data_IF_416427691793
#
_entry.id   IF_416427691793
#
_cell.length_a   1.000
_cell.length_b   1.000
_cell.length_c   1.000
_cell.angle_alpha   90.00
_cell.angle_beta   90.00
_cell.angle_gamma   90.00
#
_symmetry.space_group_name_H-M   'P 1'
#
loop_
_entity.id
_entity.type
_entity.pdbx_description
1 polymer ?
#
# COMPACT_ATOMS: atom_id res chain seq x y z
N UNK A 1 12.45 -43.40 -40.87
CA UNK A 1 11.74 -43.51 -39.90
C UNK A 1 12.88 -43.04 -38.92
N UNK A 2 13.12 -41.78 -38.47
CA UNK A 2 13.60 -41.29 -37.39
C UNK A 2 14.02 -39.67 -37.89
N UNK A 3 13.00 -39.16 -38.40
CA UNK A 3 12.59 -37.42 -38.33
C UNK A 3 11.89 -37.51 -37.18
N UNK A 4 12.50 -36.15 -36.28
CA UNK A 4 11.50 -35.87 -34.96
C UNK A 4 11.58 -36.69 -33.39
N UNK A 5 13.15 -36.02 -33.12
CA UNK A 5 13.03 -35.68 -31.64
C UNK A 5 13.70 -34.28 -31.38
N UNK A 6 12.72 -33.32 -31.45
CA UNK A 6 12.42 -32.03 -31.02
C UNK A 6 13.86 -31.61 -30.25
N UNK A 7 14.42 -30.69 -31.13
CA UNK A 7 14.54 -29.28 -30.84
C UNK A 7 13.87 -28.72 -29.82
N UNK A 8 13.98 -28.84 -28.49
CA UNK A 8 12.79 -27.54 -27.86
C UNK A 8 13.45 -26.34 -27.71
N UNK A 9 13.24 -25.84 -28.97
CA UNK A 9 13.52 -24.31 -28.60
C UNK A 9 12.24 -23.69 -27.58
N UNK A 10 12.25 -24.03 -26.64
CA UNK A 10 11.27 -22.75 -26.27
C UNK A 10 12.18 -21.53 -26.10
N UNK A 11 11.89 -20.30 -27.05
CA UNK A 11 11.94 -19.19 -26.99
C UNK A 11 11.07 -18.55 -26.50
N UNK A 12 10.91 -18.50 -25.27
CA UNK A 12 10.71 -17.49 -23.97
C UNK A 12 10.85 -16.55 -24.99
N UNK A 13 9.60 -15.54 -25.68
CA UNK A 13 9.51 -14.26 -26.15
C UNK A 13 9.83 -13.51 -25.22
N UNK A 14 10.93 -12.88 -24.78
CA UNK A 14 11.06 -11.83 -23.84
C UNK A 14 9.92 -11.01 -24.21
N UNK A 15 9.88 -10.35 -23.01
CA UNK A 15 8.17 -9.60 -22.74
C UNK A 15 8.86 -8.60 -22.80
N UNK A 16 8.49 -7.47 -23.34
CA UNK A 16 8.66 -6.10 -23.83
C UNK A 16 9.30 -4.99 -22.30
N UNK A 17 10.27 -4.42 -22.03
CA UNK A 17 10.72 -3.70 -20.82
C UNK A 17 10.23 -2.54 -20.93
N UNK A 18 9.27 -2.05 -20.37
CA UNK A 18 8.76 -0.37 -20.10
C UNK A 18 9.34 0.51 -18.68
N UNK A 19 9.74 1.52 -19.55
CA UNK A 19 10.11 2.52 -18.37
C UNK A 19 8.68 2.90 -17.90
N UNK A 20 8.49 3.93 -16.74
CA UNK A 20 7.68 4.60 -16.38
C UNK A 20 6.64 5.38 -17.15
N UNK A 21 7.42 6.06 -18.17
CA UNK A 21 7.03 7.07 -18.96
C UNK A 21 6.43 5.69 -20.30
N UNK A 22 7.22 4.98 -20.34
CA UNK A 22 6.06 4.31 -21.63
C UNK A 22 4.89 3.43 -21.06
N UNK A 23 4.87 3.34 -19.38
CA UNK A 23 3.26 2.84 -19.30
C UNK A 23 2.53 3.66 -19.26
N UNK A 24 2.85 5.21 -19.13
CA UNK A 24 2.00 5.72 -19.24
C UNK A 24 1.12 5.95 -21.00
N UNK A 25 2.46 6.41 -20.96
CA UNK A 25 2.51 6.30 -23.05
C UNK A 25 1.05 5.41 -23.20
N UNK A 26 1.38 3.57 -22.87
CA UNK A 26 0.22 2.49 -23.18
C UNK A 26 -0.60 2.82 -22.63
N UNK A 27 -0.68 3.28 -21.18
CA UNK A 27 -2.10 3.65 -20.57
C UNK A 27 -2.92 5.04 -20.93
N UNK A 28 -2.38 5.84 -21.84
CA UNK A 28 -3.16 6.96 -22.01
C UNK A 28 -3.52 7.76 -20.89
N UNK A 29 -2.87 7.59 -19.90
CA UNK A 29 -3.03 7.94 -18.67
C UNK A 29 -2.39 9.70 -18.26
N UNK A 30 -2.76 10.45 -17.43
CA UNK A 30 -2.48 12.21 -17.69
C UNK A 30 -1.66 12.19 -16.19
N UNK A 31 -1.70 10.84 -15.98
CA UNK A 31 -0.32 11.03 -14.74
C UNK A 31 1.59 10.92 -15.53
N UNK A 32 2.18 11.76 -14.29
CA UNK A 32 3.43 11.68 -14.74
C UNK A 32 4.29 10.37 -14.62
N UNK A 33 5.45 10.83 -14.84
CA UNK A 33 6.31 9.47 -14.65
C UNK A 33 6.57 9.57 -13.21
N UNK A 34 7.29 10.47 -12.39
CA UNK A 34 6.80 10.31 -11.13
C UNK A 34 5.65 9.75 -10.46
N UNK A 35 4.57 9.90 -10.40
CA UNK A 35 3.33 9.72 -9.83
C UNK A 35 3.45 7.88 -10.00
N UNK A 36 3.45 7.28 -11.66
CA UNK A 36 3.89 5.85 -11.42
C UNK A 36 4.80 5.61 -10.72
N UNK A 37 6.13 5.89 -10.56
CA UNK A 37 7.03 5.85 -9.83
C UNK A 37 6.81 5.59 -8.07
N UNK A 38 5.75 6.99 -7.98
CA UNK A 38 5.47 6.83 -6.79
C UNK A 38 4.56 5.66 -6.07
N UNK A 39 3.64 4.91 -7.14
CA UNK A 39 2.87 3.88 -6.92
C UNK A 39 3.87 2.89 -6.67
N UNK A 40 4.75 2.58 -7.58
CA UNK A 40 5.85 1.60 -7.25
C UNK A 40 6.94 1.39 -5.88
N UNK A 41 6.62 3.08 -5.31
CA UNK A 41 7.02 3.22 -3.96
C UNK A 41 6.12 2.81 -2.98
N UNK A 42 4.99 3.34 -2.87
CA UNK A 42 3.88 2.79 -1.88
C UNK A 42 3.62 1.13 -2.01
N UNK A 43 3.55 0.58 -3.09
CA UNK A 43 3.15 -1.00 -3.45
C UNK A 43 4.76 -1.78 -2.83
N UNK A 44 5.70 -0.74 -2.12
CA UNK A 44 7.18 -1.61 -2.03
C UNK A 44 7.97 -2.21 -2.91
N UNK A 45 7.61 -1.68 -4.36
CA UNK A 45 8.79 -2.90 -5.21
C UNK A 45 9.44 -1.85 -5.87
N UNK A 46 9.92 -0.64 -5.47
CA UNK A 46 10.85 0.35 -5.48
C UNK A 46 10.91 1.18 -4.46
N UNK A 47 12.22 1.71 -4.16
CA UNK A 47 12.72 2.69 -2.96
C UNK A 47 13.08 3.72 -3.53
N UNK A 48 13.21 5.10 -2.71
CA UNK A 48 13.68 6.20 -3.13
C UNK A 48 15.14 6.06 -3.20
N UNK A 49 16.16 6.79 -3.78
CA UNK A 49 17.69 6.47 -3.75
C UNK A 49 18.18 8.13 -4.70
N UNK A 50 19.71 8.13 -3.67
CA UNK A 50 19.90 9.40 -3.82
C UNK A 50 19.91 10.23 -5.32
N UNK A 51 20.08 8.99 -6.53
CA UNK A 51 20.20 9.18 -8.10
C UNK A 51 18.82 7.61 -8.48
N UNK A 52 17.57 8.54 -7.89
CA UNK A 52 16.69 8.03 -8.83
C UNK A 52 16.16 6.65 -7.78
N UNK A 53 16.00 5.66 -8.63
CA UNK A 53 15.11 4.92 -7.72
C UNK A 53 15.81 3.15 -7.90
N UNK A 54 16.10 2.56 -6.83
CA UNK A 54 16.37 1.02 -6.52
C UNK A 54 15.25 0.03 -6.62
N UNK A 55 14.91 -1.07 -7.04
CA UNK A 55 14.30 -2.32 -6.89
C UNK A 55 14.53 -3.19 -5.78
N UNK A 56 13.35 -3.62 -5.07
CA UNK A 56 12.91 -4.11 -4.26
C UNK A 56 13.36 -5.95 -4.50
N UNK A 57 13.38 -6.30 -3.36
CA UNK A 57 12.98 -8.54 -3.55
C UNK A 57 11.37 -8.62 -4.43
N UNK A 58 10.32 -7.51 -3.62
CA UNK A 58 9.32 -7.84 -4.07
C UNK A 58 9.41 -7.35 -5.78
N UNK A 59 9.47 -5.90 -5.62
CA UNK A 59 9.88 -5.26 -7.47
C UNK A 59 10.41 -6.61 -8.61
N UNK A 60 11.49 -7.01 -8.17
CA UNK A 60 11.87 -7.98 -8.69
C UNK A 60 11.19 -9.51 -9.04
N UNK A 61 10.08 -9.92 -8.26
CA UNK A 61 9.30 -10.85 -8.31
C UNK A 61 7.89 -10.48 -9.50
N UNK A 62 7.72 -9.18 -8.78
CA UNK A 62 7.12 -7.99 -9.66
C UNK A 62 7.42 -7.96 -11.18
N UNK A 63 8.11 -8.44 -11.93
CA UNK A 63 8.75 -8.36 -13.44
C UNK A 63 9.98 -7.46 -13.27
N UNK A 64 9.86 -6.32 -12.54
CA UNK A 64 10.89 -5.47 -12.88
C UNK A 64 12.38 -5.78 -12.91
N UNK A 65 12.94 -4.71 -13.40
CA UNK A 65 14.29 -5.04 -13.67
C UNK A 65 15.08 -3.63 -13.36
N UNK A 66 16.10 -3.50 -12.63
CA UNK A 66 16.96 -2.64 -12.21
C UNK A 66 17.31 -2.15 -13.85
N UNK A 67 18.40 -0.75 -13.93
CA UNK A 67 18.93 -0.27 -14.92
C UNK A 67 19.60 1.17 -14.19
N UNK A 68 20.38 1.46 -15.27
CA UNK A 68 21.48 2.79 -15.01
C UNK A 68 21.38 3.48 -16.47
N UNK A 69 21.83 4.31 -16.23
CA UNK A 69 21.74 5.21 -17.16
C UNK A 69 22.73 6.82 -16.95
N UNK A 70 24.15 7.29 -16.87
CA UNK A 70 24.88 7.86 -16.63
C UNK A 70 25.10 7.96 -15.01
N UNK A 71 24.94 7.25 -13.87
CA UNK A 71 24.77 7.09 -12.81
C UNK A 71 23.35 6.87 -12.10
N UNK A 72 22.06 7.68 -12.95
CA UNK A 72 21.02 7.50 -12.43
C UNK A 72 20.26 6.46 -12.37
N UNK A 73 19.76 5.51 -11.21
CA UNK A 73 19.48 3.95 -11.06
C UNK A 73 17.90 4.47 -11.34
N UNK A 74 17.11 3.31 -12.35
CA UNK A 74 15.41 3.65 -12.64
C UNK A 74 15.47 2.18 -12.70
N UNK A 75 13.96 1.79 -12.90
CA UNK A 75 13.76 0.33 -13.15
C UNK A 75 12.55 0.00 -14.10
N UNK A 76 12.39 -0.78 -14.95
CA UNK A 76 11.77 -1.24 -16.11
C UNK A 76 10.73 -2.23 -16.01
N UNK A 77 9.94 -2.25 -15.89
CA UNK A 77 8.85 -3.41 -15.56
C UNK A 77 8.66 -4.31 -17.48
N UNK A 78 8.09 -5.62 -16.77
CA UNK A 78 7.51 -6.46 -17.81
C UNK A 78 5.98 -5.77 -18.48
N UNK A 79 5.92 -5.74 -19.63
CA UNK A 79 4.75 -5.32 -20.38
C UNK A 79 3.33 -5.51 -19.75
N UNK A 80 3.96 -6.93 -19.01
CA UNK A 80 2.39 -8.02 -18.43
C UNK A 80 1.73 -6.73 -17.39
N UNK A 81 2.50 -5.98 -16.87
CA UNK A 81 1.94 -4.74 -15.18
C UNK A 81 0.71 -3.92 -15.95
N UNK A 82 0.71 -3.76 -17.67
CA UNK A 82 -0.18 -3.52 -17.82
C UNK A 82 -1.76 -3.72 -17.84
N UNK A 83 -1.92 -5.32 -17.34
CA UNK A 83 -2.60 -6.01 -17.13
C UNK A 83 -2.63 -6.24 -16.04
N UNK A 84 -2.17 -5.44 -15.27
CA UNK A 84 -1.61 -7.02 -13.76
C UNK A 84 -2.54 -5.65 -12.94
N UNK A 85 -3.70 -5.95 -12.26
CA UNK A 85 -5.02 -5.70 -11.71
C UNK A 85 -4.65 -4.92 -10.45
N UNK A 86 -3.63 -5.58 -9.56
CA UNK A 86 -3.30 -4.52 -8.34
C UNK A 86 -2.71 -3.34 -8.81
N UNK A 87 -1.90 -3.53 -10.06
CA UNK A 87 -1.21 -2.04 -10.06
C UNK A 87 -2.50 -1.41 -10.99
N UNK A 88 -3.18 -1.84 -11.60
CA UNK A 88 -4.38 -0.62 -12.12
C UNK A 88 -5.10 -0.51 -11.12
N UNK A 89 -5.48 -1.06 -10.06
CA UNK A 89 -6.35 -0.47 -8.93
C UNK A 89 -5.64 0.70 -7.93
N UNK A 90 -4.17 0.72 -7.60
CA UNK A 90 -3.47 1.29 -6.99
C UNK A 90 -2.92 2.73 -8.10
N UNK A 91 -3.45 2.87 -9.47
CA UNK A 91 -3.61 3.78 -10.64
C UNK A 91 -4.68 4.85 -10.38
N UNK A 92 -5.74 4.48 -9.98
CA UNK A 92 -6.50 4.75 -9.93
C UNK A 92 -7.37 5.37 -8.39
N UNK A 93 -6.96 4.72 -6.90
CA UNK A 93 -6.73 4.86 -5.88
C UNK A 93 -6.66 6.51 -5.40
N UNK A 94 -6.10 7.36 -6.47
CA UNK A 94 -5.88 9.03 -6.09
C UNK A 94 -6.66 9.68 -6.15
N UNK A 95 -8.05 9.27 -7.05
CA UNK A 95 -8.94 10.26 -7.02
C UNK A 95 -10.17 10.54 -6.07
N UNK A 96 -9.79 9.95 -4.73
CA UNK A 96 -10.15 10.07 -3.20
C UNK A 96 -12.12 9.79 -3.66
N UNK A 97 -12.60 8.77 -4.63
CA UNK A 97 -14.12 8.71 -5.10
C UNK A 97 -13.53 6.87 -4.97
N UNK A 98 -12.78 5.96 -4.69
CA UNK A 98 -12.88 4.69 -4.54
C UNK A 98 -14.27 4.03 -4.44
N UNK A 99 -15.01 3.29 -5.49
CA UNK A 99 -16.67 2.35 -4.92
C UNK A 99 -15.87 1.46 -4.06
N UNK A 100 -16.11 1.16 -2.79
CA UNK A 100 -15.88 0.34 -1.92
C UNK A 100 -16.58 -1.03 -2.51
N UNK A 101 -16.09 -1.71 -2.96
CA UNK A 101 -16.85 -2.31 -3.57
C UNK A 101 -17.17 -4.09 -2.36
N UNK A 102 -16.65 -4.16 -0.96
CA UNK A 102 -17.17 -4.65 0.01
C UNK A 102 -18.30 -4.06 0.44
N UNK A 103 -19.76 -4.62 0.44
CA UNK A 103 -21.15 -4.45 0.75
C UNK A 103 -20.81 -4.07 2.42
N UNK A 104 -20.06 -4.60 3.03
CA UNK A 104 -20.32 -4.54 4.27
C UNK A 104 -19.47 -3.11 5.21
N UNK A 105 -17.77 -3.16 4.23
CA UNK A 105 -17.37 -1.71 4.82
C UNK A 105 -18.11 -0.74 4.17
N UNK A 106 -18.84 -0.55 2.88
CA UNK A 106 -19.67 0.55 2.32
C UNK A 106 -20.48 0.62 3.81
N UNK A 107 -21.52 -0.33 4.22
CA UNK A 107 -22.64 -0.36 5.61
C UNK A 107 -21.96 0.18 6.26
N UNK A 108 -20.72 0.01 6.76
CA UNK A 108 -19.79 0.70 8.20
C UNK A 108 -19.92 2.09 7.67
N UNK A 109 -19.10 2.65 6.62
CA UNK A 109 -18.68 4.07 6.61
C UNK A 109 -20.07 4.36 6.43
N UNK A 110 -21.20 4.13 5.79
CA UNK A 110 -22.55 4.53 5.93
C UNK A 110 -23.27 4.85 7.31
N UNK A 111 -23.16 4.09 7.95
CA UNK A 111 -23.41 4.02 9.27
C UNK A 111 -22.62 5.12 10.63
N UNK A 112 -21.55 5.02 10.20
CA UNK A 112 -20.29 5.20 11.11
C UNK A 112 -19.53 6.66 10.70
N UNK A 113 -20.70 7.74 10.44
CA UNK A 113 -19.62 9.23 9.36
C UNK A 113 -18.49 9.75 10.09
N UNK A 114 -17.32 10.14 9.35
CA UNK A 114 -16.41 10.76 9.87
C UNK A 114 -16.78 12.48 9.95
N UNK A 115 -16.98 12.08 11.12
CA UNK A 115 -17.82 13.69 12.24
C UNK A 115 -16.59 14.64 12.87
N UNK A 116 -15.62 13.66 13.45
CA UNK A 116 -14.47 14.14 14.52
C UNK A 116 -13.37 14.76 14.12
N UNK A 117 -13.44 16.07 13.79
CA UNK A 117 -12.38 16.77 13.31
C UNK A 117 -10.84 16.71 14.38
N UNK A 118 -9.78 16.15 13.72
CA UNK A 118 -8.59 16.11 14.14
C UNK A 118 -8.00 17.62 13.73
N UNK A 119 -6.69 17.88 14.68
CA UNK A 119 -5.93 19.05 14.27
C UNK A 119 -5.10 19.05 13.32
N UNK A 120 -5.16 18.05 12.75
CA UNK A 120 -4.41 17.93 11.17
C UNK A 120 -4.99 18.05 10.31
N UNK A 121 -6.76 18.37 10.64
CA UNK A 121 -7.77 18.62 9.85
C UNK A 121 -8.12 17.63 8.82
N UNK A 122 -8.07 16.38 9.18
CA UNK A 122 -8.80 15.14 8.92
C UNK A 122 -10.26 15.12 9.48
N UNK A 123 -10.74 14.39 9.06
CA UNK A 123 -12.27 14.20 9.41
C UNK A 123 -12.38 12.74 10.29
N UNK A 124 -12.36 12.19 10.89
CA UNK A 124 -12.48 10.98 11.25
C UNK A 124 -13.64 9.99 11.90
N UNK A 125 -13.93 8.92 12.31
CA UNK A 125 -15.10 8.23 12.37
C UNK A 125 -15.13 8.11 14.02
N UNK A 126 -13.84 8.23 15.01
CA UNK A 126 -14.17 8.10 16.36
C UNK A 126 -13.33 8.83 17.17
N UNK A 127 -13.62 8.84 18.43
CA UNK A 127 -12.69 9.46 19.25
C UNK A 127 -11.61 8.86 19.46
N UNK A 128 -11.30 7.41 19.53
CA UNK A 128 -9.81 7.09 19.26
C UNK A 128 -8.92 6.93 18.43
N UNK A 129 -9.83 7.40 17.01
CA UNK A 129 -8.75 7.64 15.91
C UNK A 129 -8.56 9.33 16.03
N UNK A 130 -9.50 9.95 16.69
CA UNK A 130 -8.80 11.28 17.25
C UNK A 130 -7.68 11.75 17.95
N UNK A 131 -7.61 10.44 18.89
CA UNK A 131 -6.43 11.04 19.52
C UNK A 131 -5.23 10.06 18.69
N UNK A 132 -5.30 9.30 18.14
CA UNK A 132 -3.99 8.80 17.66
C UNK A 132 -3.64 9.72 16.62
N UNK A 133 -4.98 10.20 15.49
CA UNK A 133 -4.46 11.28 14.79
C UNK A 133 -3.74 12.74 15.39
N UNK A 134 -4.33 12.91 16.65
CA UNK A 134 -3.54 13.99 17.22
C UNK A 134 -2.31 14.02 17.82
N UNK A 135 -2.16 12.77 18.42
CA UNK A 135 -0.77 12.49 18.72
C UNK A 135 0.18 12.29 17.36
N UNK A 136 -0.27 11.69 16.52
CA UNK A 136 0.74 11.91 15.43
C UNK A 136 1.37 13.16 14.82
N UNK A 137 0.19 14.01 14.42
CA UNK A 137 0.31 15.30 14.50
C UNK A 137 1.54 16.19 15.83
N UNK A 138 1.00 15.86 16.66
CA UNK A 138 1.71 16.74 17.46
C UNK A 138 3.18 15.68 17.43
N UNK A 139 3.49 15.01 17.12
CA UNK A 139 4.79 14.11 17.10
C UNK A 139 5.44 14.52 15.69
N UNK A 140 4.88 15.34 15.02
CA UNK A 140 5.02 15.61 13.35
C UNK A 140 5.45 14.54 12.25
N UNK A 141 5.04 13.46 12.64
CA UNK A 141 4.71 12.36 11.88
C UNK A 141 3.43 12.66 11.11
N UNK A 142 4.09 12.79 9.85
CA UNK A 142 2.94 12.43 8.53
C UNK A 142 2.26 11.41 8.61
N UNK A 143 1.19 11.44 8.08
CA UNK A 143 0.16 9.95 8.10
C UNK A 143 -0.74 9.93 6.98
N UNK A 144 -1.46 9.63 6.38
CA UNK A 144 -2.37 9.43 6.03
C UNK A 144 -4.20 8.55 6.42
N UNK A 145 -4.97 9.00 6.29
CA UNK A 145 -6.22 8.42 6.79
C UNK A 145 -7.04 7.62 6.09
N UNK A 146 -7.83 6.83 6.26
CA UNK A 146 -8.36 5.68 5.57
C UNK A 146 -7.61 5.47 4.26
N UNK A 147 -6.30 4.96 4.38
CA UNK A 147 -5.68 4.40 3.20
C UNK A 147 -5.67 3.21 2.45
N UNK A 148 -5.90 2.91 1.25
CA UNK A 148 -5.98 1.46 0.62
C UNK A 148 -4.43 0.96 0.91
N UNK A 149 -4.96 0.01 1.13
CA UNK A 149 -3.70 -1.10 1.48
C UNK A 149 -3.02 -2.13 0.11
N UNK A 150 -2.30 -1.54 -0.49
CA UNK A 150 -1.20 -2.59 -1.52
C UNK A 150 -1.55 -3.69 -2.02
N UNK A 151 -3.16 -4.81 -1.71
CA UNK A 151 -2.71 -5.84 -1.73
C UNK A 151 -4.08 -5.73 -2.58
N UNK A 152 -4.30 -7.52 -3.08
CA UNK A 152 -5.16 -7.66 -4.02
C UNK A 152 -6.85 -7.51 -3.21
N UNK A 153 -6.96 -7.49 -2.16
CA UNK A 153 -8.25 -7.00 -1.24
C UNK A 153 -8.77 -5.88 -1.68
N UNK A 154 -9.98 -5.85 -1.44
CA UNK A 154 -10.15 -4.37 -1.30
C UNK A 154 -10.02 -4.21 0.42
N UNK A 155 -9.22 -3.47 1.04
CA UNK A 155 -8.79 -3.27 2.23
C UNK A 155 -8.09 -1.81 2.56
N UNK A 156 -8.26 -1.68 3.43
CA UNK A 156 -8.17 0.15 3.94
C UNK A 156 -7.64 -0.18 5.32
N UNK A 157 -6.05 0.90 6.08
CA UNK A 157 -6.07 0.77 7.12
C UNK A 157 -6.83 2.34 7.91
N UNK A 158 -6.47 2.09 9.19
CA UNK A 158 -7.29 3.61 9.79
C UNK A 158 -6.03 4.27 9.43
N UNK A 159 -5.01 4.11 9.68
CA UNK A 159 -3.94 5.09 9.32
C UNK A 159 -2.46 4.40 8.80
N UNK A 160 -2.20 5.29 7.77
CA UNK A 160 -0.16 4.92 7.09
C UNK A 160 0.69 5.94 7.29
N UNK A 161 1.37 5.57 8.01
CA UNK A 161 3.05 5.98 8.00
C UNK A 161 4.05 5.88 6.91
N UNK A 162 4.10 6.94 5.92
CA UNK A 162 4.32 6.71 4.51
C UNK A 162 6.17 6.36 5.03
N UNK A 163 6.67 7.32 6.06
CA UNK A 163 8.32 7.45 5.68
C UNK A 163 8.69 5.87 6.34
N UNK A 164 8.12 5.40 7.43
CA UNK A 164 8.19 3.81 7.89
C UNK A 164 7.35 2.80 7.39
N UNK A 165 6.38 2.90 6.24
CA UNK A 165 5.90 1.94 5.45
C UNK A 165 4.92 1.18 6.78
N UNK A 166 4.45 1.84 7.74
CA UNK A 166 3.65 1.34 8.77
C UNK A 166 2.74 1.71 8.62
N UNK A 167 1.14 0.49 9.17
CA UNK A 167 0.00 0.39 8.90
C UNK A 167 -0.42 0.56 10.51
N UNK A 168 -1.54 1.46 11.17
CA UNK A 168 -2.21 1.47 12.32
C UNK A 168 -3.39 1.19 11.88
N UNK A 169 -4.20 0.30 12.93
CA UNK A 169 -5.30 -0.17 12.98
C UNK A 169 -5.82 0.07 14.52
N UNK A 170 -7.23 0.25 14.85
CA UNK A 170 -7.48 0.85 16.03
C UNK A 170 -8.86 -0.46 16.37
N UNK A 171 -8.39 -1.42 17.00
CA UNK A 171 -9.72 -2.22 17.38
C UNK A 171 -10.68 -2.03 18.72
N UNK A 172 -11.62 -1.10 18.25
CA UNK A 172 -12.53 -0.74 19.48
C UNK A 172 -13.49 -1.28 19.76
N UNK A 173 -14.00 -2.49 19.03
CA UNK A 173 -15.01 -3.24 19.07
C UNK A 173 -14.95 -4.28 19.10
N UNK A 174 -14.92 -5.14 20.19
CA UNK A 174 -14.42 -6.62 20.39
C UNK A 174 -15.70 -7.55 20.84
N UNK A 175 -16.58 -6.96 21.27
CA UNK A 175 -17.97 -7.67 21.65
C UNK A 175 -19.19 -8.58 20.45
N UNK A 176 -18.57 -8.02 18.93
CA UNK A 176 -19.50 -8.32 17.97
C UNK A 176 -18.56 -9.40 16.96
N UNK A 177 -19.32 -11.14 16.80
CA UNK A 177 -18.49 -12.25 16.16
C UNK A 177 -18.04 -11.75 14.85
N UNK A 178 -18.83 -11.11 14.40
CA UNK A 178 -18.53 -10.55 13.03
C UNK A 178 -17.36 -9.66 12.93
N UNK A 179 -17.05 -8.66 13.61
CA UNK A 179 -16.42 -7.60 13.99
C UNK A 179 -14.97 -8.53 13.90
N UNK A 180 -15.01 -9.67 15.22
CA UNK A 180 -13.55 -10.31 15.07
C UNK A 180 -12.84 -10.83 14.12
N UNK A 181 -14.51 -11.20 13.61
CA UNK A 181 -13.93 -12.33 11.93
C UNK A 181 -13.43 -11.40 11.46
N UNK A 182 -13.89 -10.11 10.86
CA UNK A 182 -13.11 -8.87 10.19
C UNK A 182 -11.87 -8.94 10.49
N UNK A 183 -11.49 -8.08 11.67
CA UNK A 183 -10.27 -8.31 12.63
C UNK A 183 -9.47 -9.56 12.07
N UNK A 184 -9.62 -10.77 12.18
CA UNK A 184 -8.88 -11.65 11.77
C UNK A 184 -8.66 -11.74 10.54
N UNK A 185 -9.04 -11.54 9.46
CA UNK A 185 -8.84 -11.25 8.29
C UNK A 185 -8.10 -10.14 7.72
N UNK A 186 -8.09 -9.11 8.57
CA UNK A 186 -7.22 -7.69 8.29
C UNK A 186 -5.82 -8.34 8.53
N UNK A 187 -5.69 -8.93 9.73
CA UNK A 187 -4.43 -9.06 10.63
C UNK A 187 -3.38 -10.31 10.12
N UNK A 188 -4.65 -11.95 9.24
CA UNK A 188 -3.67 -12.77 8.09
C UNK A 188 -3.70 -11.71 7.09
N UNK A 189 -3.94 -10.83 6.12
CA UNK A 189 -3.83 -10.36 4.97
C UNK A 189 -2.35 -9.73 5.45
N UNK A 190 -2.72 -8.37 6.44
CA UNK A 190 -0.90 -8.13 6.87
C UNK A 190 0.25 -8.75 7.02
N UNK A 191 -0.24 -10.13 7.70
CA UNK A 191 1.03 -10.89 7.36
C UNK A 191 1.23 -11.91 6.50
N UNK A 192 0.47 -11.92 5.74
CA UNK A 192 0.41 -12.75 4.78
C UNK A 192 1.05 -11.87 3.32
N UNK A 193 1.17 -10.26 3.48
CA UNK A 193 1.42 -9.57 2.13
C UNK A 193 2.83 -8.97 3.22
N UNK A 194 3.30 -9.33 4.37
CA UNK A 194 4.40 -8.94 4.75
C UNK A 194 4.54 -7.44 5.03
N UNK A 195 3.57 -7.05 5.52
CA UNK A 195 2.82 -5.69 5.98
C UNK A 195 3.53 -5.31 7.33
N UNK A 196 4.00 -3.55 7.96
CA UNK A 196 4.45 -3.56 8.64
C UNK A 196 2.87 -3.40 9.42
N UNK A 197 2.25 -3.90 10.51
CA UNK A 197 1.47 -3.60 11.26
C UNK A 197 1.62 -3.47 12.92
N UNK A 198 0.71 -1.92 13.18
CA UNK A 198 0.40 -2.04 14.89
C UNK A 198 -0.38 -2.02 14.90
N UNK A 199 -1.08 -2.24 16.22
CA UNK A 199 -2.55 -2.86 16.44
C UNK A 199 -2.74 -2.06 17.64
N UNK A 200 -3.65 -1.19 17.79
CA UNK A 200 -3.67 -0.29 19.14
C UNK A 200 -5.49 -1.02 19.79
N UNK A 201 -5.57 -1.46 20.72
CA UNK A 201 -7.10 -1.91 21.64
C UNK A 201 -7.37 -0.46 22.23
N UNK A 202 -8.50 -0.70 23.26
CA UNK A 202 -9.15 -0.02 24.02
C UNK A 202 -8.04 0.27 25.26
N UNK A 203 -7.47 -0.95 25.56
CA UNK A 203 -6.36 -0.80 26.32
C UNK A 203 -5.27 0.26 26.20
N UNK A 204 -4.56 -0.15 25.63
CA UNK A 204 -3.55 0.39 24.57
C UNK A 204 -3.58 1.70 24.16
N UNK A 205 -5.04 2.39 23.76
CA UNK A 205 -5.00 3.74 23.17
C UNK A 205 -4.75 4.64 25.04
N UNK A 206 -5.09 3.90 26.20
CA UNK A 206 -4.66 4.86 27.28
C UNK A 206 -3.75 5.16 27.77
N UNK A 207 -2.72 4.96 27.09
CA UNK A 207 -1.15 4.54 27.44
C UNK A 207 -0.35 5.28 25.83
N UNK A 208 -1.11 5.93 24.25
CA UNK A 208 -0.54 5.98 23.34
C UNK A 208 0.55 6.37 23.33
N UNK A 209 1.09 7.85 24.66
CA UNK A 209 2.01 8.33 24.70
C UNK A 209 3.58 7.10 25.00
N UNK A 210 3.20 6.45 25.36
CA UNK A 210 4.41 5.08 25.85
C UNK A 210 4.50 3.89 24.90
N UNK A 211 3.10 3.65 24.09
CA UNK A 211 2.96 3.14 22.82
C UNK A 211 3.45 3.38 22.12
N UNK A 212 3.12 4.01 21.17
CA UNK A 212 3.51 4.40 19.66
C UNK A 212 5.40 4.52 19.55
N UNK A 213 5.76 5.77 20.49
CA UNK A 213 6.93 5.53 19.95
C UNK A 213 8.23 4.22 20.26
N UNK A 214 7.51 3.58 20.79
CA UNK A 214 8.01 2.05 21.11
C UNK A 214 7.60 1.25 19.75
N UNK A 215 6.57 1.24 19.57
CA UNK A 215 6.10 0.31 18.39
C UNK A 215 6.40 0.93 16.95
N UNK A 216 6.51 2.31 16.53
CA UNK A 216 7.72 2.92 15.79
C UNK A 216 8.85 2.49 15.30
N UNK A 217 9.48 2.48 16.14
CA UNK A 217 10.87 1.95 16.07
C UNK A 217 10.98 0.59 15.74
N UNK A 218 10.42 0.12 15.85
CA UNK A 218 10.51 -1.74 15.90
C UNK A 218 10.96 -1.58 14.29
N UNK A 219 10.04 -0.78 13.59
CA UNK A 219 9.90 -0.51 11.78
C UNK A 219 11.16 0.53 11.09
N UNK A 220 12.15 1.25 12.36
CA UNK A 220 12.78 2.71 11.71
C UNK A 220 13.91 1.59 10.78
N UNK A 221 14.44 1.44 10.04
CA UNK A 221 15.39 0.52 9.11
C UNK A 221 16.60 2.01 8.88
#
# INVERSE_FOLDING_TARGET
MLEKFLKNNNQQKTSKMLTAKQIIENLKSELSPSDINQIFVDMNLIEKYEKGYKITTKGKKFGGVQKNYMGNFYVCWDEKILKNELFLKMLKSDDGKDKITDEEEQNFREKFKAEYRTKSGHFVRSRAEVIIADWLYSEFICFAYEKMVPIKEDMYCDFYLPKEKIYIEFWGYEEDSKYLHRKNKKIKLYKENELNLIEIDNKTINNIDDFLPKEILKFKK
#
